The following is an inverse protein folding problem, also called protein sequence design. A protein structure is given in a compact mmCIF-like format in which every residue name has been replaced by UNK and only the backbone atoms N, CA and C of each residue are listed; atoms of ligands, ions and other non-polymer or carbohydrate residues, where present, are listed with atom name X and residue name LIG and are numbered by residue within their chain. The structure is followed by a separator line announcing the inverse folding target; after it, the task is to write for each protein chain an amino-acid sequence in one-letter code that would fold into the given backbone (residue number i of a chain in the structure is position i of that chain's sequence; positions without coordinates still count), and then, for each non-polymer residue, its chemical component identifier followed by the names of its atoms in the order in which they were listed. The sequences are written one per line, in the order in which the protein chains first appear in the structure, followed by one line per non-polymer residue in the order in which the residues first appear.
data_IF_577884967405
#
_entry.id   IF_577884967405
#
_cell.length_a   1.000
_cell.length_b   1.000
_cell.length_c   1.000
_cell.angle_alpha   90.00
_cell.angle_beta   90.00
_cell.angle_gamma   90.00
#
_symmetry.space_group_name_H-M   'P 1'
#
loop_
_entity.id
_entity.type
_entity.pdbx_description
1 polymer ?
#
# COMPACT_ATOMS: atom_id res chain seq x y z
N UNK A 1 19.64 8.17 7.28
CA UNK A 1 18.88 7.10 8.39
C UNK A 1 17.28 7.51 7.41
N UNK A 2 16.33 6.67 7.65
CA UNK A 2 15.25 6.67 7.52
C UNK A 2 13.96 7.02 8.67
N UNK A 3 13.16 7.46 8.33
CA UNK A 3 11.58 7.66 9.51
C UNK A 3 10.61 6.25 8.92
N UNK A 4 10.23 5.58 9.84
CA UNK A 4 9.60 4.81 9.58
C UNK A 4 8.69 4.76 10.67
N UNK A 5 7.12 4.69 9.90
CA UNK A 5 6.15 5.11 10.78
C UNK A 5 5.13 3.74 10.86
N UNK A 6 4.96 3.04 11.95
CA UNK A 6 4.21 1.69 11.97
C UNK A 6 2.85 1.96 12.97
N UNK A 7 1.82 1.41 12.58
CA UNK A 7 0.36 1.82 12.61
C UNK A 7 -0.17 -0.25 13.16
N UNK A 8 -0.68 -0.85 13.87
CA UNK A 8 -1.58 -1.31 14.35
C UNK A 8 -2.69 -1.56 13.24
N UNK A 9 -2.90 -2.93 12.65
CA UNK A 9 -3.98 -2.89 11.74
C UNK A 9 -5.58 -2.93 12.73
N UNK A 10 -6.46 -2.62 11.78
CA UNK A 10 -7.60 -2.82 12.74
C UNK A 10 -7.88 -4.16 13.11
N UNK A 11 -8.53 -3.94 14.03
CA UNK A 11 -8.86 -5.60 14.89
C UNK A 11 -9.50 -6.56 13.26
N UNK A 12 -9.22 -7.54 12.88
CA UNK A 12 -10.49 -8.59 12.20
C UNK A 12 -11.85 -8.98 13.01
N UNK A 13 -12.79 -8.23 12.23
CA UNK A 13 -14.20 -9.29 12.92
C UNK A 13 -14.10 -10.25 12.47
N UNK A 14 -13.74 -10.87 11.80
CA UNK A 14 -13.94 -12.37 11.75
C UNK A 14 -12.98 -13.49 12.62
N UNK A 15 -11.92 -12.70 13.09
CA UNK A 15 -10.97 -13.16 13.69
C UNK A 15 -10.34 -12.40 15.14
N UNK A 16 -11.19 -12.23 16.04
CA UNK A 16 -11.18 -11.57 17.41
C UNK A 16 -10.05 -11.96 18.12
N UNK A 17 -9.55 -11.35 18.85
CA UNK A 17 -8.07 -11.46 19.41
C UNK A 17 -8.93 -11.41 20.83
N UNK A 18 -8.45 -12.75 21.77
CA UNK A 18 -9.21 -12.56 22.58
C UNK A 18 -8.81 -11.43 23.97
N UNK A 19 -9.09 -10.90 24.44
CA UNK A 19 -8.83 -10.04 24.98
C UNK A 19 -8.22 -10.78 25.86
N UNK A 20 -7.06 -9.74 26.26
CA UNK A 20 -5.51 -10.53 27.32
C UNK A 20 -6.18 -10.36 28.61
N UNK A 21 -5.73 -11.46 29.39
CA UNK A 21 -5.99 -11.69 30.56
C UNK A 21 -5.39 -10.65 31.74
N UNK A 22 -6.23 -9.97 32.62
CA UNK A 22 -5.57 -8.72 32.84
C UNK A 22 -4.83 -7.57 32.54
N UNK A 23 -4.46 -6.98 31.56
CA UNK A 23 -3.15 -6.80 30.62
C UNK A 23 -3.21 -5.63 31.22
N UNK A 24 -1.90 -5.58 32.16
CA UNK A 24 -1.49 -4.10 32.77
C UNK A 24 -0.87 -3.48 31.08
N UNK A 25 -0.43 -3.51 29.92
CA UNK A 25 -0.18 -2.76 29.03
C UNK A 25 -1.37 -2.95 27.81
N UNK A 26 -1.35 -1.90 26.72
CA UNK A 26 -2.42 -1.86 26.08
C UNK A 26 -1.63 -2.03 24.53
N UNK A 27 -2.64 -2.79 23.59
CA UNK A 27 -1.73 -3.06 22.47
C UNK A 27 -1.14 -2.09 22.12
N UNK A 28 -1.27 -1.24 21.67
CA UNK A 28 0.02 0.24 21.30
C UNK A 28 1.39 0.41 22.21
N UNK A 29 0.60 -0.17 23.75
CA UNK A 29 1.84 0.03 24.30
C UNK A 29 3.15 -1.28 23.91
N UNK A 30 2.14 -2.56 23.69
CA UNK A 30 3.31 -3.72 23.46
C UNK A 30 3.81 -3.32 22.27
N UNK A 31 3.28 -2.43 21.28
CA UNK A 31 3.62 -2.61 20.03
C UNK A 31 4.72 -1.89 19.87
N UNK A 32 4.93 -0.51 20.67
CA UNK A 32 5.52 0.42 21.03
C UNK A 32 6.75 -0.21 21.71
N UNK A 33 6.65 -1.05 22.67
CA UNK A 33 7.57 -1.52 23.21
C UNK A 33 8.55 -2.78 22.34
N UNK A 34 7.98 -3.65 21.26
CA UNK A 34 8.45 -4.37 20.60
C UNK A 34 9.12 -3.59 19.72
N UNK A 35 8.98 -2.43 19.37
CA UNK A 35 9.52 -1.50 18.50
C UNK A 35 11.09 -1.19 19.25
N UNK A 36 10.73 -0.97 20.40
CA UNK A 36 11.95 0.05 20.94
C UNK A 36 12.73 -1.16 21.22
N UNK A 37 12.13 -2.59 21.98
CA UNK A 37 13.42 -3.62 21.75
C UNK A 37 13.96 -4.26 20.59
N UNK A 38 13.50 -4.22 19.75
CA UNK A 38 14.28 -4.47 18.12
C UNK A 38 15.26 -3.66 17.53
N UNK A 39 14.67 -2.16 17.84
CA UNK A 39 15.36 -1.07 17.27
C UNK A 39 16.89 -1.06 18.33
N UNK A 40 16.58 -0.89 19.50
CA UNK A 40 17.87 -0.78 20.59
C UNK A 40 18.60 -2.09 20.52
N UNK A 41 18.64 -3.23 20.14
CA UNK A 41 19.18 -4.40 19.85
C UNK A 41 19.73 -4.37 18.89
N UNK A 42 19.46 -3.09 17.54
CA UNK A 42 20.64 -2.85 16.41
C UNK A 42 21.46 -1.94 16.77
N UNK A 43 21.08 -0.84 17.05
CA UNK A 43 21.28 0.53 17.73
C UNK A 43 20.92 1.15 18.88
N UNK A 44 21.55 1.43 19.57
CA UNK A 44 20.92 1.80 21.06
C UNK A 44 20.52 3.12 20.91
N UNK A 45 21.41 3.96 20.29
CA UNK A 45 20.99 5.45 19.95
C UNK A 45 19.65 5.89 19.05
N UNK A 46 19.68 4.65 18.38
CA UNK A 46 17.89 5.34 17.56
C UNK A 46 16.95 5.31 18.37
N UNK A 47 16.70 6.78 17.46
CA UNK A 47 15.27 7.22 18.64
C UNK A 47 14.27 6.23 18.29
N UNK A 48 13.30 5.92 19.37
CA UNK A 48 11.99 5.30 19.23
C UNK A 48 10.87 5.75 19.71
N UNK A 49 9.93 6.45 19.20
CA UNK A 49 8.27 6.92 20.27
C UNK A 49 7.48 6.20 20.41
N UNK A 50 6.32 6.03 20.76
CA UNK A 50 5.21 5.19 20.44
C UNK A 50 4.53 6.33 20.89
N UNK A 51 3.25 6.48 20.40
CA UNK A 51 1.74 7.36 19.90
C UNK A 51 0.94 6.59 20.90
N UNK A 52 -0.28 7.16 20.71
CA UNK A 52 -1.56 6.77 20.82
C UNK A 52 -2.04 5.68 19.71
N UNK A 53 -1.51 6.01 18.33
CA UNK A 53 -1.99 5.65 17.44
C UNK A 53 -0.67 4.96 16.11
N UNK A 54 0.19 5.06 16.12
CA UNK A 54 1.48 5.14 15.77
C UNK A 54 2.70 5.04 16.72
N UNK A 55 3.83 4.03 15.90
CA UNK A 55 4.95 4.32 16.24
C UNK A 55 6.11 5.04 15.37
N UNK A 56 6.88 5.45 15.90
CA UNK A 56 7.93 6.15 15.08
C UNK A 56 9.62 5.91 15.30
N UNK A 57 10.04 5.26 14.68
CA UNK A 57 11.16 4.84 13.98
C UNK A 57 12.34 5.43 13.65
N UNK A 58 13.54 6.24 13.78
CA UNK A 58 14.53 6.81 13.23
C UNK A 58 15.59 5.70 13.34
N UNK A 59 15.25 4.85 11.79
CA UNK A 59 16.59 3.85 11.54
C UNK A 59 17.87 4.44 10.82
N UNK A 60 18.94 4.26 11.59
CA UNK A 60 20.12 4.46 10.50
C UNK A 60 20.52 3.08 10.15
N UNK A 61 20.38 3.24 8.38
CA UNK A 61 20.74 2.73 6.80
C UNK A 61 22.14 3.20 6.52
N UNK A 62 21.60 2.28 5.08
CA UNK A 62 22.90 2.47 3.94
C UNK A 62 22.04 3.36 3.29
N UNK A 63 23.20 4.11 2.51
CA UNK A 63 22.74 5.01 1.84
C UNK A 63 22.50 4.33 0.32
N UNK A 64 22.88 2.96 0.38
CA UNK A 64 22.60 2.39 -0.98
C UNK A 64 21.33 1.51 -0.66
N UNK A 65 19.97 1.98 -1.75
CA UNK A 65 18.96 1.69 -1.49
C UNK A 65 18.67 0.06 -1.17
N UNK A 66 19.04 -0.55 -1.97
CA UNK A 66 18.51 -2.11 -1.95
C UNK A 66 19.20 -2.39 -0.22
N UNK A 67 20.30 -2.08 0.32
CA UNK A 67 20.85 -2.44 1.56
C UNK A 67 19.77 -1.40 2.92
N UNK A 68 19.43 -0.55 2.34
CA UNK A 68 18.43 0.13 3.03
C UNK A 68 17.22 -0.61 3.63
N UNK A 69 16.38 -1.05 2.21
CA UNK A 69 15.32 -1.64 1.87
C UNK A 69 15.34 -2.41 3.23
N UNK A 70 16.48 -3.37 2.89
CA UNK A 70 16.90 -5.21 3.63
C UNK A 70 17.11 -4.46 4.88
N UNK A 71 17.80 -3.48 5.40
CA UNK A 71 17.51 -3.05 6.77
C UNK A 71 16.53 -2.84 7.28
N UNK A 72 15.41 -2.68 6.82
CA UNK A 72 14.24 -1.91 7.50
C UNK A 72 13.45 -3.09 7.56
N UNK A 73 13.28 -4.06 6.06
CA UNK A 73 12.61 -5.15 6.33
C UNK A 73 12.78 -6.31 7.64
N UNK A 74 13.87 -6.26 7.66
CA UNK A 74 14.42 -7.19 8.51
C UNK A 74 14.28 -6.49 9.94
N UNK A 75 13.73 -5.36 10.45
CA UNK A 75 13.78 -4.50 11.10
C UNK A 75 12.05 -4.82 11.50
N UNK A 76 11.40 -4.65 10.46
CA UNK A 76 9.87 -4.95 10.67
C UNK A 76 9.76 -6.35 10.70
N UNK A 77 10.25 -7.27 10.12
CA UNK A 77 9.93 -8.82 10.57
C UNK A 77 9.98 -9.09 11.58
N UNK A 78 11.20 -8.39 12.11
CA UNK A 78 11.21 -9.16 13.58
C UNK A 78 10.55 -8.74 14.83
N UNK A 79 10.46 -7.37 14.06
CA UNK A 79 8.92 -6.59 15.28
C UNK A 79 7.82 -7.34 14.99
N UNK A 80 7.16 -8.18 13.72
CA UNK A 80 6.21 -8.75 13.45
C UNK A 80 6.14 -10.42 14.38
N UNK A 81 7.59 -10.85 13.95
CA UNK A 81 8.03 -11.92 14.95
C UNK A 81 7.67 -12.05 16.45
N UNK A 82 7.94 -10.89 16.90
CA UNK A 82 8.03 -10.64 18.30
C UNK A 82 7.06 -11.05 19.13
N UNK A 83 6.97 -12.19 20.22
CA UNK A 83 5.87 -12.57 21.02
C UNK A 83 5.44 -10.87 21.63
N UNK A 84 6.02 -10.07 22.28
CA UNK A 84 5.73 -8.92 22.92
C UNK A 84 4.86 -8.10 22.12
N UNK A 85 4.87 -7.81 21.00
CA UNK A 85 3.90 -7.62 19.62
C UNK A 85 2.56 -7.41 19.61
N UNK A 86 2.22 -8.98 20.39
CA UNK A 86 1.01 -8.93 20.47
C UNK A 86 0.32 -9.83 19.80
N UNK A 87 1.04 -10.44 18.39
CA UNK A 87 0.86 -11.06 16.91
C UNK A 87 -0.10 -10.33 16.12
N UNK A 88 -0.49 -9.12 16.33
CA UNK A 88 -1.43 -8.40 15.57
C UNK A 88 -0.66 -7.56 14.27
N UNK A 89 -1.35 -8.05 13.18
CA UNK A 89 -0.55 -7.34 11.56
C UNK A 89 -0.37 -6.07 11.97
N UNK A 90 0.72 -5.21 11.30
CA UNK A 90 0.77 -3.91 11.31
C UNK A 90 1.12 -3.51 10.01
N UNK A 91 0.57 -2.18 9.50
CA UNK A 91 1.42 -1.37 8.22
C UNK A 91 2.59 -0.95 9.10
N UNK A 92 3.61 -0.67 8.06
CA UNK A 92 4.91 0.47 7.98
C UNK A 92 4.89 1.18 6.70
N UNK A 93 5.10 2.79 7.11
CA UNK A 93 5.83 3.39 6.01
C UNK A 93 6.94 3.89 6.54
N UNK A 94 8.17 3.99 5.33
CA UNK A 94 8.91 4.33 5.33
C UNK A 94 9.63 5.58 4.15
N UNK A 95 9.96 6.59 4.94
CA UNK A 95 10.72 7.39 4.34
C UNK A 95 11.26 7.74 3.03
N UNK A 96 12.02 8.56 2.27
CA UNK A 96 13.22 8.56 1.80
C UNK A 96 14.49 8.55 2.49
N UNK A 97 15.41 8.82 2.27
CA UNK A 97 16.93 8.41 2.56
C UNK A 97 16.91 10.01 3.65
N UNK A 98 17.31 10.57 4.78
CA UNK A 98 17.68 11.19 5.47
C UNK A 98 18.83 12.45 5.79
N UNK A 99 19.35 13.18 4.84
CA UNK A 99 21.02 12.86 5.00
C UNK A 99 20.99 14.28 6.10
N UNK A 100 19.89 15.26 6.71
CA UNK A 100 19.80 16.22 7.33
C UNK A 100 18.95 16.46 8.06
N UNK A 101 19.21 16.51 9.36
CA UNK A 101 18.22 16.85 10.54
C UNK A 101 16.97 17.81 10.30
N UNK A 102 17.23 18.69 9.51
CA UNK A 102 16.03 19.51 8.97
C UNK A 102 15.38 18.83 8.28
N UNK A 103 15.36 17.81 7.63
CA UNK A 103 14.29 17.11 6.91
C UNK A 103 13.80 16.19 7.55
N UNK A 104 13.43 16.04 8.85
CA UNK A 104 13.10 15.18 9.32
C UNK A 104 11.47 15.28 9.78
N UNK A 105 11.10 16.79 9.50
CA UNK A 105 9.31 16.63 9.43
C UNK A 105 8.92 16.28 8.33
N UNK A 106 9.46 16.75 7.08
CA UNK A 106 9.34 16.54 5.90
C UNK A 106 9.08 14.73 5.65
N UNK A 107 10.36 13.99 5.90
CA UNK A 107 10.07 12.77 5.86
C UNK A 107 9.46 11.97 6.80
N UNK A 108 8.84 12.17 8.02
CA UNK A 108 7.74 11.89 8.88
C UNK A 108 6.39 12.04 8.34
N UNK A 109 6.33 13.12 7.60
CA UNK A 109 5.23 13.31 6.53
C UNK A 109 4.86 12.19 5.43
N UNK A 110 6.40 11.41 4.75
CA UNK A 110 6.55 10.99 3.71
C UNK A 110 6.10 9.42 4.17
N UNK A 111 6.59 9.37 5.65
CA UNK A 111 6.66 8.16 6.36
C UNK A 111 4.47 7.43 6.55
N UNK A 112 4.19 8.74 7.21
CA UNK A 112 2.76 8.86 7.36
C UNK A 112 1.82 8.21 6.22
N UNK A 113 2.21 9.31 4.99
CA UNK A 113 1.78 9.04 3.74
C UNK A 113 1.96 7.19 3.45
N UNK A 114 2.89 6.49 3.34
CA UNK A 114 3.41 5.49 3.05
C UNK A 114 2.62 4.25 3.54
N UNK A 115 2.02 4.41 5.16
CA UNK A 115 1.51 3.70 5.45
C UNK A 115 0.39 4.08 5.25
N UNK A 116 -0.46 4.84 5.08
CA UNK A 116 -1.87 5.20 4.69
C UNK A 116 -2.64 4.54 3.38
N UNK A 117 -1.50 5.17 2.26
CA UNK A 117 -1.48 4.78 1.05
C UNK A 117 -1.21 3.13 0.74
N UNK A 118 -0.23 2.32 1.02
CA UNK A 118 0.11 1.21 1.61
C UNK A 118 -0.86 0.21 1.99
N UNK A 119 -1.44 0.82 2.93
CA UNK A 119 -2.87 -0.05 3.86
C UNK A 119 -3.69 -0.35 2.74
N UNK A 120 -3.99 0.93 2.11
CA UNK A 120 -5.25 0.67 1.16
C UNK A 120 -4.80 -0.53 0.11
N UNK A 121 -3.76 -0.15 -0.73
CA UNK A 121 -3.37 -0.89 -2.42
C UNK A 121 -2.90 -1.88 -1.61
N UNK A 122 -1.84 -2.32 -0.59
CA UNK A 122 -1.31 -3.26 -0.07
C UNK A 122 -2.47 -4.29 0.43
N UNK A 123 -3.04 -3.85 0.91
CA UNK A 123 -3.89 -4.32 2.52
C UNK A 123 -3.08 -4.32 3.98
N UNK A 124 -3.66 -5.32 4.55
CA UNK A 124 -3.37 -5.24 5.84
C UNK A 124 -1.82 -5.83 6.04
N UNK A 125 -0.88 -5.18 7.05
CA UNK A 125 0.21 -6.16 7.56
C UNK A 125 1.30 -5.38 6.17
N UNK A 126 1.21 -4.90 5.01
CA UNK A 126 1.74 -4.28 4.18
C UNK A 126 3.46 -3.15 5.06
N UNK A 127 4.36 -3.16 3.76
CA UNK A 127 5.40 -2.30 3.95
C UNK A 127 5.26 -1.13 3.19
N UNK A 128 5.68 -0.25 3.20
CA UNK A 128 5.49 0.48 2.08
C UNK A 128 6.29 1.74 1.84
N UNK A 129 7.09 1.56 1.15
CA UNK A 129 8.50 2.65 0.72
C UNK A 129 8.08 4.17 0.25
N UNK A 130 7.93 5.22 0.30
CA UNK A 130 7.46 6.69 -0.49
C UNK A 130 7.69 6.51 -1.84
N UNK A 131 8.92 6.12 -1.74
CA UNK A 131 9.53 6.30 -3.77
C UNK A 131 8.83 5.12 -4.29
N UNK A 132 8.37 4.03 -3.77
CA UNK A 132 7.68 3.07 -4.31
C UNK A 132 6.04 3.56 -4.88
N UNK A 133 5.66 4.24 -3.88
CA UNK A 133 4.12 4.54 -4.15
C UNK A 133 4.07 4.94 -5.46
N UNK A 134 4.51 5.32 -6.58
CA UNK A 134 3.65 5.65 -7.60
C UNK A 134 3.17 6.51 -8.04
N UNK A 135 2.26 7.30 -9.02
CA UNK A 135 1.45 7.47 -8.98
C UNK A 135 0.35 7.81 -7.83
N UNK A 136 0.16 6.77 -6.56
CA UNK A 136 -0.52 7.08 -5.51
C UNK A 136 -0.05 8.70 -4.69
N UNK A 137 1.36 8.61 -4.77
CA UNK A 137 1.61 9.46 -4.06
C UNK A 137 0.81 10.67 -4.61
N UNK A 138 0.80 11.42 -5.98
CA UNK A 138 0.28 12.38 -6.48
C UNK A 138 -1.36 11.92 -6.14
N UNK A 139 -1.76 11.33 -6.49
CA UNK A 139 -3.54 10.73 -5.63
C UNK A 139 -3.77 10.98 -4.50
N UNK A 140 -2.31 11.17 -3.54
CA UNK A 140 -2.98 11.25 -2.08
C UNK A 140 -2.85 12.70 -1.79
N UNK A 141 -2.23 13.72 -2.73
CA UNK A 141 -3.09 14.77 -2.61
C UNK A 141 -4.03 15.59 -2.82
N UNK A 142 -4.68 14.29 -3.59
CA UNK A 142 -6.18 15.38 -3.88
C UNK A 142 -6.83 15.30 -3.39
N UNK A 143 -7.17 16.21 -2.29
CA UNK A 143 -7.87 15.93 -0.63
C UNK A 143 -9.57 16.21 -1.26
N UNK A 144 -10.34 16.45 -2.45
CA UNK A 144 -11.21 16.32 -3.23
C UNK A 144 -11.66 15.00 -3.56
N UNK A 145 -12.15 13.85 -2.55
CA UNK A 145 -12.25 12.68 -3.20
C UNK A 145 -13.43 12.69 -3.88
N UNK A 146 -14.38 13.05 -3.99
CA UNK A 146 -15.69 13.28 -4.46
C UNK A 146 -14.89 13.65 -6.11
N UNK A 147 -14.46 14.72 -6.39
CA UNK A 147 -13.48 14.49 -7.88
C UNK A 147 -12.48 13.65 -7.95
N UNK A 148 -12.22 12.52 -7.30
CA UNK A 148 -11.23 11.56 -7.91
C UNK A 148 -12.45 10.50 -7.81
N UNK A 149 -13.70 10.27 -7.15
CA UNK A 149 -14.69 9.23 -7.77
C UNK A 149 -14.96 9.46 -8.86
N UNK A 150 -15.65 11.12 -9.31
CA UNK A 150 -16.17 11.35 -10.45
C UNK A 150 -15.42 10.87 -11.69
N UNK A 151 -14.03 11.40 -11.68
CA UNK A 151 -13.15 10.90 -13.03
C UNK A 151 -13.21 9.55 -12.97
N UNK A 152 -13.07 8.49 -11.51
CA UNK A 152 -12.89 6.81 -11.95
C UNK A 152 -14.09 6.82 -12.56
N UNK A 153 -15.29 7.07 -12.24
CA UNK A 153 -16.90 6.88 -12.61
C UNK A 153 -16.75 7.05 -13.96
N UNK A 154 -16.51 8.27 -14.62
CA UNK A 154 -16.58 9.00 -15.77
C UNK A 154 -15.38 8.10 -16.92
N UNK A 155 -14.20 7.60 -16.38
CA UNK A 155 -13.37 7.14 -17.28
C UNK A 155 -13.98 5.35 -17.59
N UNK A 156 -14.41 4.60 -15.96
CA UNK A 156 -14.77 3.59 -16.28
C UNK A 156 -16.05 3.22 -16.40
N UNK A 157 -17.16 3.79 -16.30
CA UNK A 157 -18.15 3.47 -16.51
C UNK A 157 -19.17 2.34 -15.35
N UNK A 158 -19.15 1.70 -16.06
CA UNK A 158 -20.00 0.54 -15.32
C UNK A 158 -18.84 -0.39 -14.88
N UNK A 159 -17.73 -0.16 -14.99
CA UNK A 159 -16.50 -0.96 -14.35
C UNK A 159 -16.22 0.12 -12.79
N UNK A 160 -16.61 0.77 -12.71
CA UNK A 160 -16.71 1.22 -11.61
C UNK A 160 -18.06 0.64 -10.46
N UNK A 161 -18.80 -0.04 -11.10
CA UNK A 161 -19.28 -0.20 -9.70
C UNK A 161 -18.88 -1.39 -8.75
N UNK A 162 -19.38 -1.83 -7.44
CA UNK A 162 -18.74 -2.47 -6.68
C UNK A 162 -19.88 -4.09 -7.10
N UNK A 163 -19.73 -4.60 -8.06
CA UNK A 163 -19.99 -6.08 -8.27
C UNK A 163 -18.73 -6.64 -8.75
N UNK A 164 -19.21 -8.59 -8.75
CA UNK A 164 -17.88 -9.39 -9.20
C UNK A 164 -18.30 -9.55 -10.65
N UNK A 165 -19.07 -8.88 -10.92
CA UNK A 165 -18.45 -8.58 -12.69
C UNK A 165 -17.53 -7.27 -13.05
N UNK A 166 -18.07 -6.25 -12.85
CA UNK A 166 -16.93 -5.74 -12.71
C UNK A 166 -15.87 -5.82 -12.20
N UNK A 167 -15.42 -5.98 -11.20
CA UNK A 167 -14.17 -6.42 -10.48
C UNK A 167 -13.31 -7.82 -11.27
N UNK A 168 -14.30 -8.70 -12.01
CA UNK A 168 -13.06 -9.66 -13.01
C UNK A 168 -13.37 -8.92 -13.93
N UNK A 169 -13.94 -7.88 -14.58
CA UNK A 169 -13.40 -7.01 -15.88
C UNK A 169 -12.21 -6.24 -15.48
N UNK A 170 -12.03 -5.20 -14.24
CA UNK A 170 -11.43 -4.86 -13.70
C UNK A 170 -9.92 -5.58 -13.82
N UNK A 171 -9.85 -6.27 -12.86
CA UNK A 171 -8.61 -7.57 -13.19
C UNK A 171 -8.13 -7.94 -14.64
N UNK A 172 -9.20 -8.27 -15.16
CA UNK A 172 -8.76 -8.16 -16.60
C UNK A 172 -7.76 -7.07 -17.61
N UNK A 173 -8.96 -5.88 -17.49
CA UNK A 173 -8.07 -4.76 -18.11
C UNK A 173 -7.09 -4.42 -17.43
N UNK A 174 -6.69 -4.21 -15.86
CA UNK A 174 -5.63 -4.12 -15.36
C UNK A 174 -4.34 -5.04 -15.83
N UNK A 175 -4.64 -6.31 -15.93
CA UNK A 175 -3.44 -7.54 -16.33
C UNK A 175 -3.17 -7.15 -18.05
N UNK A 176 -4.00 -7.11 -18.81
CA UNK A 176 -3.55 -6.24 -19.63
C UNK A 176 -3.34 -5.01 -20.25
N UNK A 177 -2.90 -4.00 -18.92
CA UNK A 177 -2.12 -2.94 -18.90
C UNK A 177 -0.94 -3.51 -18.24
N UNK A 178 -0.48 -4.02 -17.62
CA UNK A 178 0.57 -4.84 -16.88
C UNK A 178 1.33 -5.70 -17.84
N UNK A 179 0.69 -6.39 -19.33
CA UNK A 179 1.57 -6.57 -20.05
C UNK A 179 1.45 -6.01 -21.32
N UNK A 180 1.08 -4.84 -21.22
CA UNK A 180 1.37 -4.04 -22.39
C UNK A 180 0.50 -4.07 -23.85
N UNK A 181 -0.96 -4.94 -23.29
CA UNK A 181 -1.72 -5.10 -23.77
C UNK A 181 -1.23 -6.36 -25.06
N UNK A 182 -0.01 -7.49 -24.32
CA UNK A 182 -0.31 -8.21 -24.80
C UNK A 182 -1.37 -9.60 -24.52
N UNK A 183 -2.31 -9.48 -25.41
CA UNK A 183 -3.20 -10.67 -25.44
C UNK A 183 -2.61 -12.26 -25.29
N UNK A 184 -1.77 -12.37 -26.02
CA UNK A 184 -1.34 -14.05 -25.44
C UNK A 184 -0.78 -14.25 -23.77
N UNK A 185 0.26 -13.27 -23.69
CA UNK A 185 0.37 -13.27 -21.63
C UNK A 185 -0.63 -13.24 -21.06
N UNK A 186 -1.31 -11.94 -21.33
CA UNK A 186 -2.43 -11.68 -20.48
C UNK A 186 -3.86 -13.14 -20.26
N UNK A 187 -4.02 -13.54 -21.83
CA UNK A 187 -4.36 -15.10 -21.39
C UNK A 187 -3.98 -16.09 -20.69
N UNK A 188 -2.50 -16.24 -20.73
CA UNK A 188 -1.88 -17.03 -20.11
C UNK A 188 -1.82 -16.79 -18.92
N UNK A 189 -2.26 -15.88 -18.25
CA UNK A 189 -1.63 -15.00 -16.36
C UNK A 189 -3.27 -14.94 -16.28
N UNK A 190 -4.04 -15.05 -16.65
CA UNK A 190 -5.68 -15.47 -16.27
C UNK A 190 -6.36 -16.59 -16.28
N UNK A 191 -5.58 -17.76 -16.91
CA UNK A 191 -5.44 -19.22 -17.98
C UNK A 191 -7.16 -18.51 -18.34
N UNK A 192 -7.17 -17.82 -19.27
CA UNK A 192 -7.96 -17.49 -19.90
C UNK A 192 -7.54 -18.19 -21.91
N UNK A 193 -8.61 -18.73 -22.83
CA UNK A 193 -8.41 -19.34 -23.64
C UNK A 193 -8.42 -17.79 -24.34
N UNK A 194 -6.85 -17.96 -25.46
CA UNK A 194 -6.87 -16.56 -26.65
C UNK A 194 -8.00 -16.02 -26.84
N UNK A 195 -9.13 -16.44 -27.61
CA UNK A 195 -10.40 -16.09 -27.92
C UNK A 195 -11.70 -15.67 -26.68
N UNK A 196 -11.24 -16.18 -25.93
CA UNK A 196 -12.23 -15.88 -24.48
C UNK A 196 -12.05 -14.36 -23.85
N UNK A 197 -10.36 -14.51 -24.08
CA UNK A 197 -10.09 -12.73 -23.81
C UNK A 197 -9.62 -11.68 -25.10
N UNK A 198 -9.59 -12.03 -26.01
CA UNK A 198 -10.01 -11.16 -27.04
C UNK A 198 -11.51 -10.71 -27.17
N UNK A 199 -12.65 -11.38 -26.92
CA UNK A 199 -14.05 -11.53 -26.47
C UNK A 199 -14.00 -10.13 -25.55
N UNK A 200 -13.28 -10.64 -24.12
CA UNK A 200 -13.33 -9.65 -23.01
C UNK A 200 -12.77 -8.13 -23.66
N UNK A 201 -11.60 -8.48 -23.99
CA UNK A 201 -11.23 -6.83 -24.76
C UNK A 201 -12.38 -5.87 -25.29
N UNK A 202 -12.71 -6.91 -26.51
CA UNK A 202 -14.08 -6.30 -27.71
C UNK A 202 -14.97 -5.96 -26.30
N UNK A 203 -15.59 -6.59 -24.70
CA UNK A 203 -16.57 -6.04 -24.17
C UNK A 203 -16.13 -4.96 -23.33
N UNK A 204 -14.28 -4.76 -22.87
CA UNK A 204 -14.16 -3.89 -22.40
C UNK A 204 -13.65 -2.61 -23.54
N UNK A 205 -13.54 -2.66 -24.60
CA UNK A 205 -13.35 -1.07 -25.43
C UNK A 205 -14.94 -0.69 -25.47
N UNK A 206 -16.18 -1.12 -25.36
CA UNK A 206 -17.19 -1.20 -25.27
C UNK A 206 -17.72 -0.16 -24.25
N UNK A 207 -17.00 -0.64 -23.22
CA UNK A 207 -17.68 0.28 -21.71
C UNK A 207 -16.61 1.42 -21.63
N UNK A 208 -15.20 1.21 -21.87
CA UNK A 208 -14.68 1.90 -22.10
C UNK A 208 -13.60 3.14 -22.76
N UNK A 209 -14.05 2.77 -23.98
CA UNK A 209 -13.66 3.25 -25.35
C UNK A 209 -12.29 2.30 -25.89
N UNK A 210 -11.78 2.90 -27.23
CA UNK A 210 -11.00 2.60 -27.84
C UNK A 210 -9.32 2.25 -27.03
N UNK A 211 -9.34 2.16 -25.74
CA UNK A 211 -8.08 2.41 -25.05
C UNK A 211 -7.54 1.59 -25.58
N UNK A 212 -7.07 0.42 -26.62
CA UNK A 212 -6.17 -0.30 -26.53
C UNK A 212 -5.61 0.20 -27.82
N UNK A 213 -6.24 1.68 -28.63
CA UNK A 213 -5.56 2.29 -29.80
C UNK A 213 -5.16 3.74 -29.83
N UNK A 214 -5.77 4.02 -28.61
CA UNK A 214 -5.67 5.31 -27.86
C UNK A 214 -4.99 5.63 -26.83
N UNK A 215 -3.48 6.54 -26.63
CA UNK A 215 -2.88 6.34 -25.86
C UNK A 215 -3.10 6.84 -24.77
N UNK A 216 -4.23 8.41 -24.81
CA UNK A 216 -4.14 8.98 -23.70
C UNK A 216 -5.67 8.34 -23.08
N UNK A 217 -6.93 8.09 -23.91
CA UNK A 217 -7.58 7.13 -22.96
C UNK A 217 -7.23 6.38 -22.15
N UNK A 218 -6.18 5.33 -22.37
CA UNK A 218 -5.71 3.98 -22.02
C UNK A 218 -4.71 4.87 -21.05
N UNK A 219 -3.88 6.11 -20.66
CA UNK A 219 -3.46 6.83 -19.34
C UNK A 219 -4.67 6.92 -18.52
N UNK A 220 -5.55 7.39 -18.49
CA UNK A 220 -7.03 7.95 -18.27
C UNK A 220 -7.78 6.76 -16.91
N UNK A 221 -7.87 5.75 -18.49
CA UNK A 221 -8.23 4.15 -17.55
C UNK A 221 -7.07 3.77 -16.82
N UNK A 222 -5.66 3.84 -17.29
CA UNK A 222 -5.54 3.39 -15.84
C UNK A 222 -5.21 4.29 -14.58
N UNK A 223 -4.93 5.31 -14.76
CA UNK A 223 -5.22 6.21 -13.49
C UNK A 223 -6.63 6.06 -12.78
N UNK A 224 -7.76 5.44 -13.85
CA UNK A 224 -8.86 5.82 -13.00
C UNK A 224 -8.93 4.34 -11.86
N UNK A 225 -8.14 3.47 -12.88
CA UNK A 225 -8.23 1.76 -12.07
C UNK A 225 -7.09 2.25 -10.23
N UNK A 226 -6.25 2.91 -10.42
CA UNK A 226 -5.32 3.02 -8.98
C UNK A 226 -6.21 4.35 -8.53
N UNK A 227 -7.12 5.03 -8.89
CA UNK A 227 -7.79 5.30 -8.21
C UNK A 227 -8.54 4.60 -7.11
N UNK A 228 -9.56 3.95 -8.27
CA UNK A 228 -10.63 2.63 -7.21
C UNK A 228 -10.10 2.16 -6.29
N UNK A 229 -8.64 1.42 -6.65
CA UNK A 229 -7.65 0.50 -6.21
C UNK A 229 -7.71 1.59 -4.84
N UNK A 230 -6.91 2.48 -4.93
CA UNK A 230 -6.21 3.53 -3.63
C UNK A 230 -7.58 4.00 -2.64
N UNK A 231 -8.74 4.10 -3.36
CA UNK A 231 -9.97 4.33 -2.38
C UNK A 231 -10.98 3.72 -1.89
N UNK A 232 -10.96 2.35 -2.26
CA UNK A 232 -11.80 1.42 -2.16
C UNK A 232 -13.52 1.91 -2.59
N UNK A 233 -13.49 1.99 -3.66
CA UNK A 233 -14.67 2.68 -4.34
C UNK A 233 -14.87 1.47 -5.08
#
# INVERSE_FOLDING_TARGET
MVIVVAELDPDDPQRPIPPPPVALRSPQERFAGAWLQVVRARDKAAPVVGFSSEVVALLPVSTEPDAAAKAVDAVVTAVAGDRGGGRRSFCAGVSRLVMDASRIPDAYTEARRAVAVGRRVHGRGSVSHFDSLGVHRLLSLVSDTAELRSFAVEMLGDLARDTPEAADLRQTLQTLLDTNLNVAETARILHFHYNTLRYRIGKLERIVGAFTTDPALRLDVALALQVIEMRGI
#
